data_IF_799155812441
#
_entry.id   IF_799155812441
#
_cell.length_a   1.000
_cell.length_b   1.000
_cell.length_c   1.000
_cell.angle_alpha   90.00
_cell.angle_beta   90.00
_cell.angle_gamma   90.00
#
_symmetry.space_group_name_H-M   'P 1'
#
loop_
_entity.id
_entity.type
_entity.pdbx_description
1 polymer ?
#
# COMPACT_ATOMS: atom_id res chain seq x y z
N UNK A 1 69.21 -20.89 1.46
CA UNK A 1 67.34 -20.89 1.19
C UNK A 1 66.70 -21.36 1.95
N UNK A 2 65.91 -20.46 2.93
CA UNK A 2 65.27 -20.44 4.17
C UNK A 2 63.79 -20.41 3.59
N UNK A 3 62.71 -20.95 3.86
CA UNK A 3 61.70 -20.95 3.33
C UNK A 3 60.89 -19.90 4.34
N UNK A 4 60.68 -19.01 3.31
CA UNK A 4 59.74 -17.64 4.16
C UNK A 4 58.42 -18.55 4.47
N UNK A 5 58.06 -19.14 5.72
CA UNK A 5 56.70 -19.21 6.16
C UNK A 5 55.65 -18.04 5.98
N UNK A 6 55.10 -17.62 5.33
CA UNK A 6 53.97 -16.81 5.08
C UNK A 6 53.25 -17.05 6.45
N UNK A 7 53.02 -16.35 7.46
CA UNK A 7 52.31 -16.28 8.58
C UNK A 7 50.67 -15.55 7.55
N UNK A 8 49.99 -17.04 7.25
CA UNK A 8 48.38 -16.40 7.01
C UNK A 8 47.92 -15.68 7.85
N UNK A 9 47.44 -14.45 8.18
CA UNK A 9 46.82 -13.83 9.13
C UNK A 9 45.36 -13.23 8.46
N UNK A 10 44.52 -14.18 9.14
CA UNK A 10 43.66 -13.89 8.65
C UNK A 10 43.04 -12.28 9.23
N UNK A 11 42.53 -11.65 7.57
CA UNK A 11 41.58 -10.46 7.60
C UNK A 11 40.79 -10.31 8.92
N UNK A 12 40.83 -8.87 9.53
CA UNK A 12 40.16 -8.93 10.88
C UNK A 12 38.43 -9.10 10.62
N UNK A 13 38.13 -9.69 10.71
CA UNK A 13 36.88 -9.87 10.72
C UNK A 13 36.10 -9.02 11.07
N UNK A 14 35.83 -7.89 10.12
CA UNK A 14 34.60 -6.93 10.16
C UNK A 14 33.10 -7.21 11.21
N UNK A 15 33.02 -6.51 12.09
CA UNK A 15 32.20 -6.87 13.30
C UNK A 15 30.78 -6.62 13.10
N UNK A 16 30.08 -7.38 12.29
CA UNK A 16 28.98 -7.24 11.99
C UNK A 16 27.84 -6.88 12.46
N UNK A 17 27.06 -6.17 12.61
CA UNK A 17 26.06 -5.40 13.74
C UNK A 17 24.47 -5.01 13.00
N UNK A 18 24.08 -5.36 13.88
CA UNK A 18 22.68 -4.84 13.37
C UNK A 18 22.64 -3.11 12.69
N UNK A 19 23.03 -2.63 14.18
CA UNK A 19 22.87 -1.16 13.61
C UNK A 19 23.25 -0.78 12.22
N UNK A 20 24.16 -1.25 11.71
CA UNK A 20 24.85 -0.63 10.59
C UNK A 20 24.28 -1.42 9.11
N UNK A 21 23.07 -2.52 9.33
CA UNK A 21 22.58 -3.14 8.42
C UNK A 21 22.20 -2.38 7.75
N UNK A 22 22.66 -2.31 5.81
CA UNK A 22 21.54 -1.33 4.97
C UNK A 22 20.18 -1.69 4.88
N UNK A 23 19.75 -2.66 4.77
CA UNK A 23 18.29 -3.19 4.74
C UNK A 23 17.57 -2.86 6.01
N UNK A 24 18.04 -2.61 6.84
CA UNK A 24 17.37 -1.82 8.04
C UNK A 24 17.16 -0.29 8.09
N UNK A 25 18.66 0.66 7.63
CA UNK A 25 18.66 1.58 7.08
C UNK A 25 17.26 2.32 6.70
N UNK A 26 17.08 1.44 5.62
CA UNK A 26 15.96 1.66 4.06
C UNK A 26 14.25 1.39 4.89
N UNK A 27 14.36 0.51 5.62
CA UNK A 27 13.24 -0.41 5.78
C UNK A 27 12.79 0.49 6.65
N UNK A 28 13.38 0.97 8.02
CA UNK A 28 13.01 1.74 9.30
C UNK A 28 12.69 2.79 8.67
N UNK A 29 12.85 3.55 7.76
CA UNK A 29 12.41 5.01 6.77
C UNK A 29 10.93 4.49 6.35
N UNK A 30 10.51 3.10 6.23
CA UNK A 30 9.58 2.85 5.02
C UNK A 30 8.79 2.19 6.78
N UNK A 31 9.00 1.56 7.56
CA UNK A 31 8.47 1.75 8.55
C UNK A 31 7.54 2.83 9.62
N UNK A 32 8.41 3.65 9.70
CA UNK A 32 7.75 5.20 10.03
C UNK A 32 7.20 5.81 9.33
N UNK A 33 7.12 5.80 7.48
CA UNK A 33 6.50 6.88 6.53
C UNK A 33 4.97 6.14 6.56
N UNK A 34 4.94 4.14 7.06
CA UNK A 34 3.80 3.98 6.81
C UNK A 34 2.70 4.24 8.49
N UNK A 35 3.14 4.61 9.28
CA UNK A 35 2.98 4.18 10.61
C UNK A 35 2.54 6.17 11.63
N UNK A 36 3.30 6.65 10.68
CA UNK A 36 3.26 8.38 10.55
C UNK A 36 2.36 9.03 11.53
N UNK A 37 0.78 8.41 10.75
CA UNK A 37 -0.63 9.39 11.23
C UNK A 37 -1.26 8.34 12.23
N UNK A 38 -0.57 7.19 12.75
CA UNK A 38 -0.73 6.46 13.33
C UNK A 38 -0.33 6.06 14.98
N UNK A 39 -0.71 6.84 16.37
CA UNK A 39 0.25 6.93 17.07
C UNK A 39 0.57 5.80 17.66
N UNK A 40 -0.33 4.86 17.99
CA UNK A 40 0.22 3.59 18.43
C UNK A 40 1.22 2.34 17.41
N UNK A 41 0.95 2.75 16.12
CA UNK A 41 1.68 1.88 15.21
C UNK A 41 3.10 2.97 15.26
N UNK A 42 3.18 4.28 15.29
CA UNK A 42 4.21 4.52 15.30
C UNK A 42 5.41 4.34 16.29
N UNK A 43 4.68 3.88 17.55
CA UNK A 43 5.39 3.74 18.88
C UNK A 43 6.05 2.26 18.82
N UNK A 44 4.83 1.60 18.49
CA UNK A 44 5.34 0.02 18.17
C UNK A 44 6.38 0.03 16.93
N UNK A 45 6.70 0.44 16.38
CA UNK A 45 7.46 1.35 14.86
C UNK A 45 8.72 1.38 15.95
N UNK A 46 9.21 2.06 16.78
CA UNK A 46 10.05 2.58 17.04
C UNK A 46 10.71 1.72 18.02
N UNK A 47 9.55 0.98 18.81
CA UNK A 47 10.36 -0.26 20.04
C UNK A 47 10.85 -1.02 18.79
N UNK A 48 10.36 -1.68 17.75
CA UNK A 48 11.09 -2.79 16.90
C UNK A 48 12.26 -2.14 16.66
N UNK A 49 12.51 -0.72 15.33
CA UNK A 49 13.31 -0.52 15.41
C UNK A 49 14.31 -0.39 16.30
N UNK A 50 14.04 0.01 17.83
CA UNK A 50 15.01 -0.21 19.00
C UNK A 50 15.61 -1.92 19.13
N UNK A 51 14.44 -2.42 19.11
CA UNK A 51 15.12 -3.77 19.39
C UNK A 51 15.77 -4.53 18.33
N UNK A 52 15.47 -4.49 17.52
CA UNK A 52 16.42 -4.78 15.83
C UNK A 52 17.86 -4.15 15.91
N UNK A 53 17.97 -2.69 16.77
CA UNK A 53 19.21 -2.10 16.76
C UNK A 53 20.03 -2.65 18.02
N UNK A 54 19.69 -3.09 18.95
CA UNK A 54 20.33 -4.15 20.51
C UNK A 54 20.02 -5.47 19.82
N UNK A 55 20.33 -6.07 18.96
CA UNK A 55 19.88 -7.42 18.39
C UNK A 55 21.44 -8.00 18.27
N UNK A 56 21.46 -8.92 19.12
CA UNK A 56 22.91 -9.79 18.11
C UNK A 56 22.66 -11.00 16.85
N UNK A 57 23.30 -11.07 15.83
CA UNK A 57 23.05 -11.32 14.45
C UNK A 57 22.71 -12.73 15.74
N UNK A 58 22.39 -13.77 15.21
CA UNK A 58 22.18 -15.10 15.46
C UNK A 58 21.27 -16.00 14.29
N UNK A 59 21.84 -17.69 14.02
CA UNK A 59 20.87 -18.25 13.37
C UNK A 59 19.53 -18.72 13.90
N UNK A 60 18.31 -18.41 12.96
CA UNK A 60 17.37 -18.69 13.31
C UNK A 60 16.39 -19.38 12.30
N UNK A 61 15.90 -20.36 12.53
CA UNK A 61 15.34 -21.49 12.12
C UNK A 61 14.34 -20.70 11.32
N UNK A 62 13.63 -21.16 10.55
CA UNK A 62 12.60 -21.20 9.27
C UNK A 62 11.23 -20.66 10.04
N UNK A 63 10.75 -21.57 10.65
CA UNK A 63 9.30 -21.93 11.76
C UNK A 63 9.72 -20.04 12.57
N UNK A 64 10.83 -19.57 12.63
CA UNK A 64 10.58 -18.46 13.37
C UNK A 64 10.60 -17.52 13.08
N UNK A 65 10.83 -17.40 11.65
CA UNK A 65 10.92 -16.03 10.66
C UNK A 65 10.07 -16.28 9.82
N UNK A 66 8.50 -16.98 10.15
CA UNK A 66 7.62 -16.66 9.51
C UNK A 66 7.23 -16.48 8.15
N UNK A 67 6.82 -15.15 7.60
CA UNK A 67 6.95 -14.72 6.54
C UNK A 67 8.39 -14.50 5.84
N UNK A 68 9.30 -14.03 6.81
CA UNK A 68 10.87 -14.02 6.09
C UNK A 68 11.30 -14.99 6.12
N UNK A 69 10.78 -16.30 6.51
CA UNK A 69 11.41 -17.75 6.52
C UNK A 69 12.79 -17.79 5.35
N UNK A 70 12.93 -17.09 4.06
CA UNK A 70 14.13 -17.27 2.84
C UNK A 70 15.18 -17.25 3.80
N UNK A 71 15.50 -16.33 4.81
CA UNK A 71 16.74 -16.15 5.26
C UNK A 71 16.58 -16.92 6.68
N UNK A 72 16.54 -17.87 6.59
CA UNK A 72 16.60 -19.01 7.74
C UNK A 72 18.12 -19.81 7.69
N UNK A 73 18.58 -19.63 8.73
CA UNK A 73 19.97 -20.13 8.84
C UNK A 73 20.75 -19.19 8.53
N UNK A 74 20.56 -18.08 8.04
CA UNK A 74 21.63 -16.56 8.58
C UNK A 74 21.89 -16.00 9.43
N UNK A 75 23.10 -15.39 9.75
CA UNK A 75 23.04 -14.62 11.09
C UNK A 75 22.25 -13.48 11.07
N UNK A 76 20.91 -13.49 11.07
CA UNK A 76 20.03 -12.34 11.50
C UNK A 76 19.58 -11.58 12.72
N UNK A 77 19.12 -10.27 12.55
CA UNK A 77 18.72 -9.44 13.69
C UNK A 77 17.37 -9.54 13.63
N UNK A 78 16.63 -10.49 12.79
CA UNK A 78 15.54 -10.64 13.34
C UNK A 78 14.65 -11.33 14.47
N UNK A 79 13.69 -11.46 14.43
CA UNK A 79 13.58 -12.69 15.32
C UNK A 79 11.47 -12.51 15.30
N UNK A 80 10.95 -13.56 16.18
CA UNK A 80 9.68 -13.74 15.37
C UNK A 80 9.38 -12.77 16.00
N UNK A 81 9.05 -11.50 17.04
CA UNK A 81 8.28 -10.30 17.27
C UNK A 81 8.68 -9.42 15.90
N UNK A 82 9.80 -9.23 15.46
CA UNK A 82 9.98 -8.61 14.16
C UNK A 82 9.39 -8.82 12.80
N UNK A 83 9.30 -10.48 12.57
CA UNK A 83 8.54 -10.78 11.47
C UNK A 83 7.36 -10.80 11.75
N UNK A 84 6.83 -11.02 13.18
CA UNK A 84 4.88 -10.96 12.80
C UNK A 84 4.54 -9.16 13.04
N UNK A 85 5.70 -8.29 13.21
CA UNK A 85 5.12 -6.92 13.23
C UNK A 85 4.96 -6.52 11.57
N UNK A 86 6.20 -7.21 11.03
CA UNK A 86 6.38 -7.18 9.15
C UNK A 86 5.01 -7.22 8.49
N UNK A 87 4.55 -8.42 9.08
CA UNK A 87 3.54 -9.17 8.68
C UNK A 87 2.01 -8.28 8.95
N UNK A 88 2.05 -8.22 10.23
CA UNK A 88 1.00 -6.86 10.63
C UNK A 88 1.21 -5.46 9.97
N UNK A 89 2.56 -5.13 9.56
CA UNK A 89 2.40 -4.02 9.16
C UNK A 89 2.28 -3.46 7.72
N UNK A 90 2.60 -4.36 6.84
CA UNK A 90 2.51 -4.94 5.53
C UNK A 90 0.51 -4.84 5.43
N UNK A 91 0.28 -6.06 6.19
CA UNK A 91 -1.40 -5.42 6.29
C UNK A 91 -1.68 -4.19 6.20
N UNK A 92 -1.54 -3.67 7.13
CA UNK A 92 -1.89 -2.17 7.79
C UNK A 92 -1.88 -1.27 6.86
N UNK A 93 -0.84 -1.23 5.78
CA UNK A 93 -0.58 -0.64 4.54
C UNK A 93 -1.92 -0.68 3.59
N UNK A 94 -2.45 -1.81 3.50
CA UNK A 94 -3.85 -2.28 2.80
C UNK A 94 -5.18 -1.67 2.96
N UNK A 95 -4.88 -1.79 4.57
CA UNK A 95 -5.96 -1.01 5.33
C UNK A 95 -6.16 0.43 4.93
N UNK A 96 -5.68 1.11 5.39
CA UNK A 96 -5.78 2.58 4.17
C UNK A 96 -5.94 2.90 2.87
N UNK A 97 -5.48 1.79 2.02
CA UNK A 97 -6.09 1.79 0.61
C UNK A 97 -7.58 1.27 0.71
N UNK A 98 -7.77 0.38 1.27
CA UNK A 98 -9.30 -0.18 1.24
C UNK A 98 -10.20 0.74 2.00
N UNK A 99 -9.94 1.83 2.90
CA UNK A 99 -10.92 2.41 3.23
C UNK A 99 -11.15 3.86 1.90
N UNK A 100 -10.51 3.90 1.16
CA UNK A 100 -10.56 4.86 0.21
C UNK A 100 -11.51 4.41 -1.04
N UNK A 101 -12.59 5.36 -1.48
CA UNK A 101 -13.35 5.30 -2.06
C UNK A 101 -12.71 4.85 -3.94
N UNK A 102 -13.22 3.37 -3.98
CA UNK A 102 -12.57 3.32 -5.46
C UNK A 102 -13.72 3.79 -6.91
N UNK A 103 -13.08 3.93 -7.89
CA UNK A 103 -13.69 4.72 -9.29
C UNK A 103 -15.29 4.13 -9.40
N UNK A 104 -15.47 3.10 -9.03
CA UNK A 104 -16.73 2.59 -8.94
C UNK A 104 -17.51 2.62 -7.85
N UNK A 105 -17.16 2.87 -6.24
CA UNK A 105 -18.14 3.58 -5.42
C UNK A 105 -18.28 4.95 -5.73
N UNK A 106 -17.46 5.76 -6.17
CA UNK A 106 -17.77 7.25 -6.87
C UNK A 106 -18.84 7.16 -7.69
N UNK A 107 -19.33 5.98 -8.68
CA UNK A 107 -20.13 6.14 -9.74
C UNK A 107 -21.61 6.32 -9.31
N UNK A 108 -21.58 5.72 -7.55
CA UNK A 108 -22.93 6.37 -7.09
C UNK A 108 -23.28 7.74 -6.90
N UNK A 109 -21.94 8.48 -6.49
CA UNK A 109 -21.79 9.84 -6.05
C UNK A 109 -22.25 10.59 -7.42
N UNK A 110 -21.66 10.43 -8.33
CA UNK A 110 -21.53 10.79 -9.85
C UNK A 110 -23.17 10.82 -10.45
N UNK A 111 -23.66 9.68 -10.46
CA UNK A 111 -24.86 9.23 -10.99
C UNK A 111 -25.92 9.77 -10.10
N UNK A 112 -26.03 10.29 -8.65
CA UNK A 112 -26.66 11.07 -7.98
C UNK A 112 -26.50 12.50 -8.33
N UNK A 113 -25.86 13.07 -8.48
CA UNK A 113 -25.32 14.44 -8.21
C UNK A 113 -25.69 14.64 -10.12
N UNK A 114 -25.84 13.78 -11.42
CA UNK A 114 -26.31 14.08 -12.63
C UNK A 114 -27.97 13.96 -11.87
N UNK A 115 -28.25 12.89 -11.68
CA UNK A 115 -30.15 13.26 -12.10
C UNK A 115 -29.96 14.55 -11.01
N UNK A 116 -29.61 14.81 -9.95
CA UNK A 116 -30.34 16.32 -9.33
C UNK A 116 -29.93 17.38 -10.69
N UNK A 117 -29.12 17.32 -11.09
CA UNK A 117 -28.59 18.46 -12.14
C UNK A 117 -29.42 18.52 -13.19
N UNK A 118 -30.36 17.35 -13.74
CA UNK A 118 -30.67 16.64 -15.20
C UNK A 118 -32.29 16.37 -15.14
N UNK A 119 -32.45 16.17 -14.22
CA UNK A 119 -33.75 15.51 -13.83
C UNK A 119 -34.56 16.96 -12.86
N UNK A 120 -36.17 16.74 -13.26
CA UNK A 120 -37.05 17.52 -12.23
C UNK A 120 -37.17 17.01 -11.14
N UNK A 121 -37.35 17.20 -9.60
CA UNK A 121 -37.23 16.31 -8.45
C UNK A 121 -38.86 16.17 -8.55
N UNK A 122 -39.89 16.41 -9.73
CA UNK A 122 -41.04 15.25 -9.25
C UNK A 122 -41.02 13.78 -9.54
N UNK A 123 -40.02 14.04 -11.32
CA UNK A 123 -39.47 12.86 -11.59
C UNK A 123 -38.81 11.69 -11.14
N UNK A 124 -38.17 12.17 -9.96
CA UNK A 124 -36.68 11.63 -9.01
C UNK A 124 -37.73 10.45 -7.99
N UNK A 125 -37.47 9.44 -7.94
CA UNK A 125 -37.47 9.01 -6.44
C UNK A 125 -36.26 9.38 -5.71
N UNK A 126 -36.80 9.59 -4.47
CA UNK A 126 -35.26 10.59 -3.58
C UNK A 126 -34.70 9.08 -3.23
N UNK A 127 -33.04 9.40 -3.63
CA UNK A 127 -32.34 8.24 -3.30
C UNK A 127 -30.95 8.69 -2.51
N UNK A 128 -30.66 7.96 -1.62
CA UNK A 128 -29.35 8.23 -1.20
C UNK A 128 -28.27 7.37 -1.48
N UNK A 129 -26.97 7.38 -1.18
CA UNK A 129 -25.54 6.06 -1.83
C UNK A 129 -25.87 5.22 -1.01
N UNK A 130 -25.97 5.33 0.31
CA UNK A 130 -26.33 3.84 1.21
C UNK A 130 -27.92 3.60 0.70
N UNK A 131 -28.54 3.95 -0.18
CA UNK A 131 -29.75 3.37 -0.55
C UNK A 131 -29.70 2.66 -1.88
N UNK A 132 -28.83 3.11 -3.17
CA UNK A 132 -28.33 2.66 -4.03
C UNK A 132 -26.90 1.52 -3.82
N UNK A 133 -26.76 1.54 -2.85
CA UNK A 133 -25.33 0.91 -2.29
C UNK A 133 -25.82 -0.52 -2.54
N UNK A 134 -27.30 -0.68 -1.56
CA UNK A 134 -27.79 -1.73 -0.43
C UNK A 134 -29.20 -1.95 -1.33
N UNK A 135 -29.29 -1.60 -1.79
CA UNK A 135 -30.74 -2.13 -3.55
C UNK A 135 -30.32 -3.57 -3.94
N UNK A 136 -30.90 -4.40 -3.51
CA UNK A 136 -30.53 -5.60 -4.37
C UNK A 136 -31.32 -6.14 -5.58
N UNK A 137 -32.28 -4.88 -5.76
CA UNK A 137 -33.19 -5.22 -7.39
C UNK A 137 -32.05 -4.67 -8.24
N UNK A 138 -31.06 -3.90 -7.65
CA UNK A 138 -29.96 -3.63 -8.67
C UNK A 138 -29.29 -4.69 -9.45
N UNK A 139 -29.60 -5.51 -9.55
CA UNK A 139 -28.64 -7.11 -10.28
C UNK A 139 -27.40 -6.92 -11.00
N UNK A 140 -27.82 -5.97 -12.03
CA UNK A 140 -26.09 -5.68 -13.06
C UNK A 140 -25.22 -4.94 -12.07
N UNK A 141 -25.48 -4.05 -11.34
CA UNK A 141 -24.63 -3.64 -10.25
C UNK A 141 -24.06 -3.78 -8.75
N UNK A 142 -25.54 -5.04 -8.35
CA UNK A 142 -24.68 -5.67 -7.20
C UNK A 142 -23.54 -6.79 -7.89
N UNK A 143 -23.89 -7.57 -9.05
CA UNK A 143 -23.09 -8.47 -9.63
C UNK A 143 -21.47 -7.59 -10.01
N UNK A 144 -21.78 -6.36 -10.69
CA UNK A 144 -20.14 -5.86 -10.78
C UNK A 144 -19.39 -5.46 -9.60
N UNK A 145 -20.46 -4.86 -8.61
CA UNK A 145 -20.19 -4.44 -7.55
C UNK A 145 -19.03 -5.87 -6.65
N UNK A 146 -19.82 -7.10 -6.47
CA UNK A 146 -19.28 -8.43 -6.58
C UNK A 146 -17.64 -8.15 -6.85
N UNK A 147 -17.57 -8.30 -8.43
CA UNK A 147 -16.33 -8.26 -9.26
C UNK A 147 -15.53 -7.54 -8.83
N UNK A 148 -15.89 -6.22 -8.71
CA UNK A 148 -15.34 -4.88 -8.08
C UNK A 148 -14.76 -5.11 -6.77
N UNK A 149 -15.21 -5.28 -5.90
CA UNK A 149 -14.60 -5.82 -4.74
C UNK A 149 -13.68 -7.13 -4.68
N UNK A 150 -13.64 -8.21 -5.90
CA UNK A 150 -12.66 -9.43 -6.03
C UNK A 150 -11.60 -8.26 -6.29
N UNK A 151 -11.60 -7.79 -7.68
CA UNK A 151 -10.54 -7.07 -8.00
C UNK A 151 -9.72 -6.44 -7.03
N UNK A 152 -10.14 -5.75 -6.68
CA UNK A 152 -9.82 -4.39 -5.02
C UNK A 152 -8.96 -5.23 -4.24
N UNK A 153 -9.19 -6.43 -3.84
CA UNK A 153 -9.09 -7.33 -2.89
C UNK A 153 -7.47 -8.15 -2.98
N UNK A 154 -7.71 -8.46 -4.66
CA UNK A 154 -6.92 -8.47 -5.15
C UNK A 154 -5.25 -8.01 -5.89
N UNK A 155 -5.40 -6.43 -5.79
CA UNK A 155 -4.99 -5.62 -5.75
C UNK A 155 -4.00 -5.12 -4.13
N UNK A 156 -4.86 -5.24 -3.53
CA UNK A 156 -4.26 -5.45 -1.87
C UNK A 156 -3.68 -6.42 -1.70
N UNK A 157 -3.95 -7.72 -2.46
CA UNK A 157 -2.72 -8.08 -1.81
C UNK A 157 -1.76 -8.40 -2.65
N UNK A 158 -1.42 -7.83 -3.55
CA UNK A 158 -0.41 -7.74 -4.20
C UNK A 158 0.70 -6.66 -3.68
N UNK A 159 -0.14 -5.80 -3.06
CA UNK A 159 0.25 -4.59 -2.29
C UNK A 159 1.12 -5.17 -1.22
N UNK A 160 0.07 -5.82 -0.65
CA UNK A 160 0.84 -6.34 0.70
C UNK A 160 1.89 -7.30 0.91
N UNK A 161 1.54 -8.38 0.07
CA UNK A 161 2.67 -9.07 -0.21
C UNK A 161 3.95 -9.10 -0.92
N UNK A 162 4.02 -7.61 -1.56
CA UNK A 162 5.08 -6.92 -2.10
C UNK A 162 5.97 -6.10 -1.09
N UNK A 163 5.04 -5.35 -0.55
CA UNK A 163 5.45 -4.47 0.94
C UNK A 163 6.37 -5.43 1.85
N UNK A 164 5.94 -6.35 1.97
CA UNK A 164 5.84 -7.79 3.28
C UNK A 164 7.84 -8.01 2.86
N UNK A 165 7.81 -7.96 1.59
CA UNK A 165 9.15 -8.98 1.12
C UNK A 165 10.26 -7.98 1.58
N UNK A 166 9.89 -6.62 0.80
CA UNK A 166 10.61 -5.38 1.10
C UNK A 166 11.22 -5.62 2.56
N UNK A 167 9.78 -5.67 3.33
CA UNK A 167 10.45 -5.10 4.72
C UNK A 167 11.38 -6.26 5.29
N UNK A 168 11.17 -7.63 5.22
CA UNK A 168 11.29 -9.22 5.38
C UNK A 168 13.27 -8.82 4.42
N UNK A 169 13.70 -8.05 4.09
CA UNK A 169 15.26 -7.32 3.49
C UNK A 169 16.09 -7.15 5.15
N UNK A 170 15.94 -6.69 6.01
CA UNK A 170 16.10 -6.49 7.38
C UNK A 170 16.16 -7.78 7.85
N UNK A 171 16.02 -8.93 7.61
CA UNK A 171 16.22 -10.15 8.20
C UNK A 171 17.24 -11.02 7.61
N UNK A 172 17.75 -10.37 6.50
CA UNK A 172 18.98 -10.92 5.57
C UNK A 172 20.53 -11.09 6.81
N UNK A 173 21.08 -12.38 6.33
CA UNK A 173 22.42 -12.37 7.30
C UNK A 173 23.40 -11.27 7.09
N UNK A 174 23.58 -10.71 8.16
CA UNK A 174 24.82 -9.62 8.17
C UNK A 174 25.76 -9.91 7.70
N UNK A 175 26.24 -11.49 7.28
CA UNK A 175 27.17 -11.81 6.34
C UNK A 175 27.05 -11.90 4.92
N UNK A 176 25.59 -11.61 4.83
CA UNK A 176 24.84 -11.49 3.38
C UNK A 176 24.59 -10.39 2.90
N UNK A 177 24.34 -9.78 3.54
CA UNK A 177 24.02 -8.22 2.73
C UNK A 177 24.79 -7.74 1.64
N UNK A 178 25.66 -7.94 0.87
CA UNK A 178 26.37 -8.00 -0.20
C UNK A 178 25.75 -8.76 -1.24
N UNK A 179 25.26 -9.82 -1.03
CA UNK A 179 24.87 -10.26 -2.09
C UNK A 179 23.05 -9.57 -2.15
N UNK A 180 22.23 -9.19 -1.46
CA UNK A 180 21.03 -8.01 -1.87
C UNK A 180 20.76 -6.88 -1.88
N UNK A 181 22.33 -6.21 -1.82
CA UNK A 181 22.57 -4.80 -2.08
C UNK A 181 23.53 -4.51 -2.53
N UNK A 182 23.24 -3.78 -3.34
CA UNK A 182 24.55 -3.44 -3.95
C UNK A 182 26.03 -1.95 -3.19
N UNK A 183 26.94 -1.76 -3.70
CA UNK A 183 27.55 -0.86 -3.11
C UNK A 183 26.89 0.70 -3.36
N UNK A 184 25.82 1.39 -4.07
CA UNK A 184 25.16 2.26 -3.95
C UNK A 184 23.49 2.43 -3.05
N UNK A 185 23.39 0.72 -2.52
CA UNK A 185 22.98 0.68 -1.86
C UNK A 185 21.17 0.36 -1.79
N UNK A 186 21.02 -0.26 -4.05
CA UNK A 186 20.10 -0.47 -4.17
C UNK A 186 19.89 -1.82 -4.04
N UNK A 187 18.62 -2.60 -3.87
CA UNK A 187 18.49 -3.92 -3.25
C UNK A 187 18.24 -4.76 -4.73
N UNK A 188 18.72 -5.74 -4.42
CA UNK A 188 18.78 -6.67 -5.45
C UNK A 188 17.84 -7.41 -5.81
N UNK A 189 16.92 -7.52 -6.03
CA UNK A 189 15.40 -8.68 -6.29
C UNK A 189 15.31 -9.04 -7.21
N UNK A 190 14.91 -10.65 -7.28
CA UNK A 190 14.33 -11.60 -8.16
C UNK A 190 13.42 -10.91 -9.24
N UNK A 191 14.27 -10.95 -10.52
CA UNK A 191 12.95 -10.66 -11.72
C UNK A 191 11.66 -11.25 -11.64
N UNK A 192 12.11 -12.40 -11.33
CA UNK A 192 10.43 -13.12 -11.23
C UNK A 192 9.41 -12.37 -10.19
N UNK A 193 9.81 -12.19 -9.10
CA UNK A 193 9.74 -11.60 -8.10
C UNK A 193 9.00 -9.68 -8.37
N UNK A 194 9.35 -9.10 -9.42
CA UNK A 194 9.13 -7.93 -10.10
C UNK A 194 7.90 -8.68 -11.04
N UNK A 195 8.35 -9.66 -11.81
CA UNK A 195 7.26 -10.00 -12.78
C UNK A 195 5.83 -10.29 -11.70
N UNK A 196 6.36 -11.05 -10.99
CA UNK A 196 4.55 -11.66 -10.26
C UNK A 196 3.92 -10.57 -9.86
N UNK A 197 4.69 -9.48 -9.17
CA UNK A 197 4.16 -7.87 -8.81
C UNK A 197 3.28 -7.44 -9.44
N UNK A 198 4.29 -7.46 -10.57
CA UNK A 198 3.07 -6.51 -11.91
C UNK A 198 2.25 -7.29 -12.18
N UNK A 199 2.14 -8.34 -12.90
CA UNK A 199 1.45 -9.02 -13.23
C UNK A 199 0.59 -9.10 -12.41
N UNK A 200 0.25 -9.19 -10.94
CA UNK A 200 -1.11 -8.80 -9.88
C UNK A 200 -1.52 -7.98 -9.82
N UNK A 201 -0.41 -6.46 -9.72
CA UNK A 201 -1.26 -5.59 -10.36
C UNK A 201 -2.05 -5.24 -11.11
N UNK A 202 -1.58 -5.69 -12.71
CA UNK A 202 -2.00 -5.47 -13.93
C UNK A 202 -3.43 -5.95 -14.56
N UNK A 203 -3.62 -7.65 -13.67
CA UNK A 203 -4.61 -8.43 -13.03
C UNK A 203 -5.36 -7.78 -13.10
N UNK A 204 -5.31 -7.51 -11.92
CA UNK A 204 -6.40 -6.62 -10.69
C UNK A 204 -6.39 -5.47 -11.55
N UNK A 205 -6.30 -4.21 -11.68
CA UNK A 205 -6.53 -3.37 -12.38
C UNK A 205 -6.68 -3.23 -13.96
N UNK A 206 -6.51 -4.15 -14.71
CA UNK A 206 -6.91 -4.41 -15.72
C UNK A 206 -8.54 -5.32 -15.54
N UNK A 207 -8.96 -6.04 -14.49
CA UNK A 207 -10.00 -6.31 -13.59
C UNK A 207 -11.08 -5.26 -13.62
N UNK A 208 -10.76 -4.21 -13.11
CA UNK A 208 -11.13 -2.82 -12.16
C UNK A 208 -11.73 -2.31 -13.58
N UNK A 209 -10.65 -1.96 -14.25
CA UNK A 209 -10.90 -1.07 -15.58
C UNK A 209 -11.95 -1.68 -16.60
N UNK A 210 -12.16 -2.70 -16.48
CA UNK A 210 -12.81 -3.31 -17.56
C UNK A 210 -14.62 -3.25 -16.79
N UNK A 211 -14.44 -3.61 -15.65
CA UNK A 211 -16.05 -3.00 -14.62
C UNK A 211 -16.08 -1.74 -15.18
N UNK A 212 -15.66 -0.93 -15.08
CA UNK A 212 -16.11 0.57 -15.72
C UNK A 212 -15.90 0.95 -17.39
N UNK A 213 -16.02 -0.16 -17.96
CA UNK A 213 -15.78 0.01 -19.68
C UNK A 213 -17.37 0.51 -18.97
N UNK A 214 -17.21 1.45 -20.86
CA UNK A 214 -18.63 2.18 -21.49
C UNK A 214 -20.03 0.79 -21.21
N UNK A 215 -19.87 -0.28 -21.70
CA UNK A 215 -20.57 -0.87 -22.15
C UNK A 215 -21.26 -1.65 -20.83
N UNK A 216 -20.26 -1.73 -19.36
CA UNK A 216 -21.28 -2.19 -18.10
C UNK A 216 -21.89 -0.88 -17.64
N UNK A 217 -20.94 0.10 -17.83
CA UNK A 217 -21.18 1.87 -17.12
C UNK A 217 -22.62 1.96 -17.77
N UNK A 218 -23.05 1.58 -18.79
CA UNK A 218 -24.38 1.65 -19.74
C UNK A 218 -25.65 1.11 -19.54
N UNK A 219 -25.30 -0.18 -19.00
CA UNK A 219 -25.78 -1.38 -17.96
C UNK A 219 -25.95 -1.19 -16.83
N UNK A 220 -25.70 -0.33 -16.00
CA UNK A 220 -25.59 -0.07 -14.47
C UNK A 220 -26.78 0.92 -14.71
N UNK A 221 -26.32 2.12 -15.71
CA UNK A 221 -27.30 3.63 -15.78
C UNK A 221 -28.10 2.77 -15.82
N UNK A 222 -28.69 2.72 -16.96
CA UNK A 222 -30.01 1.81 -17.41
C UNK A 222 -30.76 1.33 -16.02
N UNK A 223 -29.94 0.30 -15.28
CA UNK A 223 -30.86 0.23 -14.34
C UNK A 223 -31.09 1.02 -13.14
N UNK A 224 -30.00 1.73 -12.71
CA UNK A 224 -30.44 3.02 -12.36
C UNK A 224 -31.41 4.00 -12.54
N UNK A 225 -31.70 4.33 -14.09
CA UNK A 225 -33.05 5.46 -14.44
C UNK A 225 -34.24 4.74 -14.47
N UNK A 226 -34.19 3.28 -14.95
CA UNK A 226 -35.55 2.10 -14.42
C UNK A 226 -36.00 2.39 -12.80
N UNK A 227 -35.03 2.50 -12.01
CA UNK A 227 -35.27 2.04 -10.41
C UNK A 227 -35.58 3.57 -9.89
N UNK A 228 -35.24 4.55 -10.61
CA UNK A 228 -34.68 6.29 -9.92
C UNK A 228 -35.28 7.45 -10.51
N UNK A 229 -35.97 6.87 -11.39
CA UNK A 229 -36.55 8.08 -12.31
C UNK A 229 -38.05 7.30 -12.87
N UNK A 230 -39.09 7.85 -12.68
CA UNK A 230 -40.48 7.76 -12.74
C UNK A 230 -40.52 7.69 -14.25
N UNK A 231 -41.69 7.04 -14.65
CA UNK A 231 -42.22 7.20 -15.91
C UNK A 231 -41.42 6.82 -17.50
N UNK A 232 -40.14 6.79 -16.90
CA UNK A 232 -38.86 6.68 -18.23
C UNK A 232 -38.63 8.13 -18.21
N UNK A 233 -39.32 9.16 -17.67
CA UNK A 233 -38.62 10.35 -18.17
C UNK A 233 -37.59 10.64 -18.86
N UNK A 234 -36.97 11.58 -20.29
CA UNK A 234 -36.20 11.42 -21.31
C UNK A 234 -35.00 12.10 -20.48
N UNK A 235 -34.68 12.67 -19.19
CA UNK A 235 -34.22 13.86 -18.61
C UNK A 235 -33.07 12.06 -18.44
N UNK A 236 -33.60 10.40 -17.97
CA UNK A 236 -32.36 9.17 -17.65
C UNK A 236 -31.51 9.36 -19.11
N UNK A 237 -31.43 10.03 -20.35
CA UNK A 237 -30.81 9.50 -21.47
C UNK A 237 -29.62 11.14 -20.95
N UNK A 238 -30.10 12.16 -20.43
CA UNK A 238 -29.32 13.32 -19.90
C UNK A 238 -28.41 12.71 -19.40
N UNK A 239 -28.81 12.43 -18.37
CA UNK A 239 -28.01 11.59 -16.77
C UNK A 239 -27.15 10.63 -17.25
N UNK A 240 -27.64 9.37 -18.20
CA UNK A 240 -26.59 8.49 -18.51
C UNK A 240 -25.69 9.24 -19.45
N UNK A 241 -25.92 9.99 -20.69
CA UNK A 241 -24.85 10.67 -21.73
C UNK A 241 -23.68 11.43 -20.81
N UNK A 242 -24.13 12.05 -19.68
CA UNK A 242 -23.38 12.68 -18.61
C UNK A 242 -22.42 12.32 -17.85
N UNK A 243 -23.06 11.07 -17.27
CA UNK A 243 -22.18 10.04 -16.63
C UNK A 243 -21.41 9.46 -17.21
N UNK A 244 -21.39 8.47 -19.11
CA UNK A 244 -20.86 8.06 -19.44
C UNK A 244 -19.82 9.21 -19.99
N UNK A 245 -19.75 10.36 -20.30
CA UNK A 245 -18.51 10.84 -20.62
C UNK A 245 -17.94 11.40 -19.50
N UNK A 246 -18.03 11.33 -18.44
CA UNK A 246 -16.71 11.82 -16.93
C UNK A 246 -16.32 10.53 -17.25
N UNK A 247 -17.03 9.17 -17.39
CA UNK A 247 -15.63 7.91 -16.97
C UNK A 247 -15.39 7.93 -17.98
N UNK A 248 -15.83 7.73 -18.97
CA UNK A 248 -14.99 7.99 -20.79
C UNK A 248 -13.41 8.48 -20.62
N UNK A 249 -13.37 9.88 -19.75
CA UNK A 249 -12.49 10.52 -19.56
C UNK A 249 -11.23 10.65 -18.31
N UNK A 250 -11.74 9.57 -17.44
CA UNK A 250 -11.34 9.31 -15.99
C UNK A 250 -11.00 8.06 -15.33
N UNK A 251 -10.23 6.88 -16.97
CA UNK A 251 -10.22 5.61 -16.95
C UNK A 251 -8.99 5.55 -15.71
N UNK A 252 -9.48 3.88 -15.20
CA UNK A 252 -8.26 3.13 -14.31
C UNK A 252 -7.87 2.72 -15.45
N UNK A 253 -6.05 3.01 -15.18
CA UNK A 253 -5.19 2.85 -16.13
C UNK A 253 -3.47 2.51 -15.49
N UNK A 254 -2.69 1.70 -15.77
CA UNK A 254 -1.73 1.21 -14.93
C UNK A 254 -0.73 1.99 -15.70
N UNK A 255 -0.99 3.26 -16.27
CA UNK A 255 -0.12 4.09 -16.49
C UNK A 255 -0.25 5.55 -16.48
N UNK A 256 0.96 6.33 -16.47
CA UNK A 256 0.72 8.35 -16.09
C UNK A 256 0.41 8.88 -17.45
N UNK A 257 -0.26 8.45 -18.52
CA UNK A 257 -0.44 9.44 -19.24
C UNK A 257 0.71 9.62 -20.28
N UNK A 258 1.94 8.77 -20.03
CA UNK A 258 2.92 9.25 -20.75
C UNK A 258 4.06 7.91 -20.65
N UNK A 259 3.42 6.85 -21.25
CA UNK A 259 3.62 5.54 -21.52
C UNK A 259 4.32 4.72 -20.25
N UNK A 260 4.85 5.92 -18.81
CA UNK A 260 5.31 5.26 -17.92
C UNK A 260 4.15 4.59 -16.66
N UNK A 261 4.63 2.75 -16.46
CA UNK A 261 3.90 1.96 -15.56
C UNK A 261 3.40 3.00 -13.93
N UNK A 262 2.57 2.88 -13.56
CA UNK A 262 2.42 3.35 -11.81
C UNK A 262 2.97 2.37 -11.00
N UNK A 263 3.04 1.03 -11.38
CA UNK A 263 3.41 -0.18 -10.65
C UNK A 263 4.30 -0.68 -11.22
N UNK A 264 5.82 -0.27 -10.80
CA UNK A 264 6.69 -0.63 -11.67
C UNK A 264 7.54 -1.57 -11.08
N UNK A 265 7.12 -1.83 -9.53
CA UNK A 265 7.61 -2.72 -9.18
C UNK A 265 9.79 -2.91 -9.19
N UNK A 266 9.85 -1.63 -9.18
CA UNK A 266 11.21 -1.31 -9.12
C UNK A 266 11.33 0.04 -8.10
N UNK A 267 10.18 0.08 -7.25
CA UNK A 267 10.28 1.43 -6.65
C UNK A 267 9.32 1.00 -5.33
N UNK A 268 10.47 0.57 -4.04
CA UNK A 268 10.11 -0.24 -3.18
C UNK A 268 10.31 0.59 -1.96
N UNK A 269 11.17 1.52 -1.68
CA UNK A 269 11.37 2.52 -0.04
C UNK A 269 10.77 3.88 -0.85
N UNK A 270 10.86 3.93 -2.22
CA UNK A 270 10.13 5.60 -2.37
C UNK A 270 8.44 5.45 -2.74
N UNK A 271 7.88 6.64 -2.33
CA UNK A 271 6.74 6.68 -2.42
C UNK A 271 6.00 6.55 -3.60
N UNK A 272 5.12 5.11 -3.64
CA UNK A 272 4.10 4.79 -4.17
C UNK A 272 3.09 4.93 -4.31
N UNK A 273 2.54 6.03 -3.95
CA UNK A 273 1.16 6.73 -3.57
C UNK A 273 0.28 6.50 -4.88
N UNK A 274 1.15 6.71 -6.52
CA UNK A 274 0.21 6.61 -7.60
C UNK A 274 -0.18 5.41 -8.02
N UNK A 275 0.84 4.35 -7.89
CA UNK A 275 0.69 2.95 -7.61
C UNK A 275 0.08 2.62 -6.93
N UNK A 276 -0.89 2.87 -5.47
CA UNK A 276 -1.60 2.78 -4.37
C UNK A 276 -3.00 2.96 -4.91
N UNK A 277 -3.26 4.28 -5.36
CA UNK A 277 -4.28 5.39 -5.36
C UNK A 277 -5.14 5.19 -7.10
N UNK A 278 -4.16 3.74 -8.33
CA UNK A 278 -4.93 3.52 -9.09
C UNK A 278 -6.16 3.39 -9.33
N UNK A 279 -7.18 2.56 -8.33
CA UNK A 279 -8.30 2.16 -8.56
C UNK A 279 -8.90 3.06 -7.85
N UNK A 280 -8.70 4.70 -7.07
CA UNK A 280 -9.31 5.43 -6.97
C UNK A 280 -9.74 6.22 -8.32
N UNK A 281 -9.46 5.74 -9.72
CA UNK A 281 -9.73 6.57 -10.50
C UNK A 281 -9.04 8.27 -10.44
N UNK A 282 -9.03 8.87 -11.37
CA UNK A 282 -8.94 10.64 -11.39
C UNK A 282 -9.52 11.09 -10.07
N UNK A 283 -8.74 12.03 -9.32
CA UNK A 283 -9.24 12.89 -8.40
C UNK A 283 -10.58 13.94 -8.49
N UNK A 284 -10.63 13.83 -9.75
CA UNK A 284 -11.91 15.10 -10.80
C UNK A 284 -13.34 14.19 -10.93
N UNK A 285 -13.32 13.09 -10.86
CA UNK A 285 -14.19 12.11 -10.91
C UNK A 285 -15.39 12.64 -9.75
N UNK A 286 -15.08 12.96 -8.83
CA UNK A 286 -16.71 13.82 -8.02
C UNK A 286 -16.42 15.50 -7.97
N UNK A 287 -15.51 16.11 -8.33
CA UNK A 287 -15.32 17.10 -8.71
C UNK A 287 -15.89 18.22 -9.15
N UNK A 288 -16.58 18.95 -9.05
CA UNK A 288 -17.66 19.91 -9.98
C UNK A 288 -16.77 20.99 -10.61
N UNK A 289 -16.70 21.24 -11.75
CA UNK A 289 -16.67 22.36 -12.80
C UNK A 289 -15.22 23.04 -13.17
N UNK A 290 -14.73 23.13 -14.14
CA UNK A 290 -13.37 23.78 -14.67
C UNK A 290 -13.09 25.20 -14.09
N UNK A 291 -13.01 25.14 -12.44
CA UNK A 291 -12.51 25.98 -11.94
C UNK A 291 -10.74 25.87 -13.08
N UNK A 292 -10.31 27.04 -13.45
CA UNK A 292 -9.23 27.71 -14.08
C UNK A 292 -8.30 27.77 -12.68
N UNK A 293 -8.08 26.62 -11.89
CA UNK A 293 -7.05 26.61 -10.72
C UNK A 293 -5.86 25.99 -11.20
N UNK A 294 -4.78 27.02 -11.23
CA UNK A 294 -3.67 26.86 -11.04
C UNK A 294 -3.20 25.36 -11.09
N UNK A 295 -2.04 25.17 -11.61
CA UNK A 295 -1.06 23.98 -11.85
C UNK A 295 -0.39 23.48 -10.60
N UNK A 296 -0.88 24.10 -9.45
CA UNK A 296 0.01 24.16 -7.86
C UNK A 296 -0.57 22.91 -7.02
N UNK A 297 -1.35 21.96 -8.18
CA UNK A 297 -0.91 20.69 -7.60
C UNK A 297 -0.92 19.58 -8.91
N UNK A 298 -0.07 20.27 -9.96
CA UNK A 298 0.63 19.36 -11.16
C UNK A 298 1.58 18.59 -9.38
N UNK A 299 1.27 16.90 -9.89
CA UNK A 299 1.64 16.27 -9.82
C UNK A 299 3.33 16.74 -9.43
N UNK A 300 3.97 16.77 -8.13
CA UNK A 300 5.31 17.28 -8.12
C UNK A 300 6.19 16.23 -9.25
N UNK A 301 6.51 17.60 -10.12
CA UNK A 301 7.22 16.41 -11.08
C UNK A 301 8.13 15.60 -10.33
N UNK A 302 7.99 14.26 -10.13
CA UNK A 302 8.97 13.50 -9.78
C UNK A 302 10.17 13.24 -10.71
N UNK A 303 10.76 14.70 -11.19
CA UNK A 303 11.78 14.35 -11.86
C UNK A 303 13.12 13.90 -11.36
N UNK A 304 12.87 12.44 -11.89
CA UNK A 304 14.34 11.41 -11.70
C UNK A 304 14.07 10.60 -10.32
N UNK A 305 12.85 9.87 -10.29
CA UNK A 305 13.11 8.51 -9.04
C UNK A 305 14.00 8.12 -9.79
N UNK A 306 15.35 7.80 -9.20
CA UNK A 306 16.09 6.84 -8.98
C UNK A 306 15.36 5.34 -8.31
N UNK A 307 15.66 4.65 -9.59
CA UNK A 307 14.94 3.23 -9.25
C UNK A 307 15.55 2.37 -8.16
N UNK A 308 15.59 2.30 -7.03
CA UNK A 308 16.09 1.80 -6.01
C UNK A 308 15.83 0.09 -5.84
N UNK A 309 16.00 -0.04 -6.48
CA UNK A 309 16.18 -1.76 -6.99
C UNK A 309 17.06 -2.15 -7.95
N UNK A 310 17.46 -3.25 -7.85
CA UNK A 310 18.82 -3.92 -9.28
C UNK A 310 17.68 -5.19 -9.41
N UNK A 311 17.34 -5.55 -10.89
CA UNK A 311 17.11 -6.78 -10.85
C UNK A 311 17.77 -8.04 -11.14
N UNK A 312 17.80 -8.90 -10.83
CA UNK A 312 18.89 -10.36 -11.24
C UNK A 312 17.93 -11.35 -11.09
N UNK A 313 18.17 -12.44 -11.82
CA UNK A 313 18.03 -13.55 -12.23
C UNK A 313 17.53 -13.84 -10.14
N UNK A 314 18.64 -14.37 -10.08
CA UNK A 314 19.20 -15.02 -7.73
C UNK A 314 19.27 -13.66 -7.52
N UNK A 315 18.07 -12.44 -7.48
CA UNK A 315 17.61 -11.81 -6.23
C UNK A 315 17.08 -12.09 -5.30
N UNK A 316 16.59 -11.79 -4.56
CA UNK A 316 15.95 -11.60 -2.98
C UNK A 316 13.96 -11.85 -3.43
N UNK A 317 13.57 -13.04 -3.49
CA UNK A 317 12.48 -12.99 -3.51
C UNK A 317 11.74 -12.20 -2.56
N UNK A 318 10.58 -11.16 -3.34
CA UNK A 318 10.15 -10.26 -2.65
C UNK A 318 8.34 -10.14 -2.37
N UNK A 319 8.13 -10.88 -3.47
CA UNK A 319 6.59 -10.63 -3.49
C UNK A 319 6.07 -12.26 -2.57
N UNK A 320 5.68 -12.00 -1.52
CA UNK A 320 5.66 -12.80 0.20
C UNK A 320 4.24 -12.92 0.54
N UNK A 321 3.35 -13.78 -0.24
CA UNK A 321 1.92 -14.09 0.38
C UNK A 321 1.87 -14.12 2.01
N UNK A 322 0.96 -13.85 2.45
CA UNK A 322 1.03 -14.76 4.08
C UNK A 322 -0.57 -14.92 4.06
N UNK A 323 -0.68 -16.03 4.86
CA UNK A 323 -2.13 -16.52 5.05
C UNK A 323 -3.12 -15.34 6.12
N UNK A 324 -2.13 -14.61 6.48
CA UNK A 324 -3.22 -13.58 7.22
C UNK A 324 -4.13 -12.90 6.15
N UNK A 325 -3.65 -12.48 4.84
CA UNK A 325 -4.29 -11.91 3.22
C UNK A 325 -5.85 -12.27 3.29
N UNK A 326 -5.96 -13.11 3.59
CA UNK A 326 -7.27 -13.72 3.95
C UNK A 326 -8.23 -12.58 4.71
N UNK A 327 -7.53 -12.15 5.18
CA UNK A 327 -8.50 -10.64 6.39
C UNK A 327 -8.66 -9.68 5.57
N UNK A 328 -8.09 -9.66 4.18
CA UNK A 328 -8.48 -8.39 3.40
C UNK A 328 -9.62 -8.37 2.65
N UNK A 329 -10.68 -6.88 3.32
CA UNK A 329 -12.03 -6.99 2.56
C UNK A 329 -11.91 -5.89 1.84
N UNK A 330 -13.28 -5.55 1.13
CA UNK A 330 -13.21 -4.33 0.73
C UNK A 330 -13.10 -2.91 1.01
N UNK A 331 -13.18 -3.06 2.46
CA UNK A 331 -13.41 -1.76 3.12
C UNK A 331 -12.53 -1.99 4.24
N UNK A 332 -11.93 -2.20 4.30
CA UNK A 332 -10.62 -2.60 5.27
C UNK A 332 -11.07 -2.83 6.81
N UNK A 333 -12.11 -3.25 7.14
CA UNK A 333 -12.76 -3.90 8.47
C UNK A 333 -12.49 -5.27 8.79
N UNK A 334 -12.29 -6.25 8.06
CA UNK A 334 -11.85 -7.43 8.68
C UNK A 334 -10.28 -7.18 9.25
N UNK A 335 -9.66 -6.51 8.30
CA UNK A 335 -8.09 -5.97 8.81
C UNK A 335 -7.91 -5.67 10.40
N UNK A 336 -7.67 -6.54 11.08
CA UNK A 336 -7.18 -6.47 12.47
C UNK A 336 -5.93 -6.32 13.23
N UNK A 337 -5.47 -5.51 13.34
CA UNK A 337 -3.78 -4.84 13.20
C UNK A 337 -3.86 -4.86 14.74
N UNK A 338 -3.28 -5.34 15.27
CA UNK A 338 -3.28 -5.62 16.89
C UNK A 338 -1.24 -5.13 17.28
N UNK A 339 -1.60 -3.73 17.36
CA UNK A 339 -0.10 -3.12 17.57
C UNK A 339 0.34 -3.28 19.23
N UNK A 340 -0.55 -3.41 19.94
CA UNK A 340 -0.32 -3.41 21.22
C UNK A 340 0.74 -4.10 21.94
N UNK A 341 0.64 -5.50 21.28
CA UNK A 341 1.91 -6.59 21.40
C UNK A 341 3.60 -6.20 21.38
N UNK A 342 3.78 -5.03 20.47
CA UNK A 342 4.42 -4.61 20.40
C UNK A 342 5.13 -3.03 21.10
N UNK A 343 4.17 -2.84 22.00
CA UNK A 343 4.36 -1.57 22.74
C UNK A 343 5.30 -1.47 23.90
N UNK A 344 5.32 -2.91 24.35
CA UNK A 344 6.28 -3.00 26.03
C UNK A 344 7.72 -2.89 25.49
N UNK A 345 7.92 -2.03 26.00
CA UNK A 345 8.78 -0.92 26.70
C UNK A 345 9.05 0.55 26.73
N UNK A 346 7.77 1.02 26.84
CA UNK A 346 8.25 3.15 27.37
C UNK A 346 9.13 2.46 28.53
N UNK A 347 10.18 2.71 28.90
CA UNK A 347 11.30 3.35 29.96
C UNK A 347 10.00 4.48 30.29
N UNK A 348 9.42 4.50 31.57
CA UNK A 348 8.58 5.50 32.57
C UNK A 348 9.67 7.05 32.71
N UNK A 349 11.21 6.48 32.00
CA UNK A 349 11.95 7.70 32.34
C UNK A 349 11.58 8.82 31.73
N UNK A 350 11.25 8.90 30.48
CA UNK A 350 11.39 10.04 29.50
C UNK A 350 10.34 11.34 29.52
N UNK A 351 8.84 10.64 30.36
CA UNK A 351 8.28 11.54 30.39
C UNK A 351 8.06 11.87 31.70
N UNK A 352 9.35 11.86 32.71
CA UNK A 352 9.56 12.46 33.91
C UNK A 352 10.67 13.63 33.99
N UNK A 353 11.20 13.40 32.86
CA UNK A 353 12.23 14.69 32.83
C UNK A 353 11.58 15.99 32.01
N UNK A 354 10.16 15.66 31.22
CA UNK A 354 9.61 16.97 30.85
C UNK A 354 8.66 17.91 32.00
N UNK A 355 7.91 17.30 33.02
CA UNK A 355 7.33 17.64 34.24
C UNK A 355 8.27 18.99 35.30
N UNK A 356 9.20 17.91 35.12
CA UNK A 356 10.43 18.62 36.45
C UNK A 356 10.97 19.34 36.06
N UNK A 357 11.35 19.95 34.81
CA UNK A 357 11.29 21.53 33.96
C UNK A 357 10.53 22.61 34.34
N UNK A 358 9.41 21.99 34.39
CA UNK A 358 8.20 22.96 34.38
C UNK A 358 7.32 22.79 36.02
N UNK A 359 8.13 22.10 36.91
CA UNK A 359 8.15 22.78 38.52
C UNK A 359 9.03 23.19 38.78
N UNK A 360 10.28 23.46 38.09
CA UNK A 360 11.20 24.09 38.66
C UNK A 360 10.81 25.78 38.10
N UNK A 361 10.36 25.86 36.77
CA UNK A 361 10.06 27.26 36.36
C UNK A 361 8.28 27.35 37.44
N UNK A 362 8.04 27.09 38.12
CA UNK A 362 7.09 27.48 38.69
C UNK A 362 7.80 27.82 40.27
N UNK A 363 8.57 27.35 40.49
CA UNK A 363 9.09 27.65 42.00
C UNK A 363 10.17 29.18 41.71
N UNK A 364 10.64 29.40 40.44
CA UNK A 364 10.96 30.33 40.53
C UNK A 364 10.60 32.06 39.68
N UNK A 365 9.43 31.67 39.30
CA UNK A 365 8.29 32.79 39.03
C UNK A 365 7.61 33.12 40.51
#
# INVERSE_FOLDING_TARGET
MTPHSGVYQPKPQQKYNCQTHLGFIKVSSLMKSLTQADVKASVATDNIISQFKKAKPQQIRSHKLGVCRQFADQNTCCNSNIVSFIDQLALYKVQSIQKEKSAFQKLISVYIKQLNLNCNSKVIIHTTYEQILNNSNLTSFQETRKNQKECKISFSKAISAYTRGVMCSICVGVEKIGSYFNSEGQMIISSQSQLMYSKATDDAINCFSNILSASNLDKIINEFNLNYIKDNDQCGILVKKNVLSIFANHSVQNNDGKGNKLCKGTRIFSDNSACENVLLGSRDLETKERLLRSESNQTERILQTIEDVILKPNGMNIYIPSSIDVTIDEDGKSISVDFSNFSSSTNKSQIITSISLMAILIYFL
#
